data_IF_739774605760
#
_entry.id   IF_739774605760
#
_cell.length_a   1.000
_cell.length_b   1.000
_cell.length_c   1.000
_cell.angle_alpha   90.00
_cell.angle_beta   90.00
_cell.angle_gamma   90.00
#
_symmetry.space_group_name_H-M   'P 1'
#
loop_
_entity.id
_entity.type
_entity.pdbx_description
1 polymer ?
#
# COMPACT_ATOMS: atom_id res chain seq x y z
N UNK A 1 14.28 4.47 -7.61
CA UNK A 1 13.33 3.20 -6.99
C UNK A 1 11.98 3.65 -7.80
N UNK A 2 11.28 2.80 -7.61
CA UNK A 2 9.22 3.59 -7.89
C UNK A 2 8.67 3.35 -7.02
N UNK A 3 7.67 3.49 -7.32
CA UNK A 3 6.23 3.71 -6.19
C UNK A 3 5.41 2.57 -7.14
N UNK A 4 5.14 1.80 -6.31
CA UNK A 4 4.47 0.18 -6.50
C UNK A 4 2.52 0.72 -5.58
N UNK A 5 2.05 0.27 -6.67
CA UNK A 5 0.46 0.30 -6.12
C UNK A 5 0.12 -0.78 -6.21
N UNK A 6 -0.76 -1.32 -4.90
CA UNK A 6 -0.91 -2.49 -4.42
C UNK A 6 -2.37 -2.67 -4.12
N UNK A 7 -3.48 -3.81 -4.66
CA UNK A 7 -4.55 -3.63 -3.80
C UNK A 7 -4.18 -4.62 -3.28
N UNK A 8 -4.46 -4.78 -1.76
CA UNK A 8 -4.30 -5.66 -0.33
C UNK A 8 -5.37 -6.19 0.34
N UNK A 9 -6.10 -7.25 -0.09
CA UNK A 9 -6.81 -7.95 1.08
C UNK A 9 -6.22 -8.75 2.26
N UNK A 10 -6.79 -8.62 3.58
CA UNK A 10 -6.24 -9.39 4.77
C UNK A 10 -7.11 -10.59 4.55
N UNK A 11 -8.33 -10.92 4.38
CA UNK A 11 -8.76 -11.78 4.37
C UNK A 11 -9.88 -12.36 3.54
N UNK A 12 -10.22 -13.83 3.08
CA UNK A 12 -9.77 -14.96 4.20
C UNK A 12 -8.24 -15.22 4.49
N UNK A 13 -7.30 -14.98 3.44
CA UNK A 13 -6.07 -15.39 3.24
C UNK A 13 -5.20 -13.73 2.62
N UNK A 14 -4.48 -13.09 3.40
CA UNK A 14 -3.43 -12.36 2.82
C UNK A 14 -3.43 -11.94 1.36
N UNK A 15 -3.21 -10.77 -0.17
CA UNK A 15 -3.44 -10.99 -0.84
C UNK A 15 -3.09 -9.65 -1.48
N UNK A 16 -1.85 -9.90 -2.13
CA UNK A 16 -0.87 -8.76 -2.83
C UNK A 16 -1.47 -8.83 -4.17
N UNK A 17 -2.60 -7.61 -4.74
CA UNK A 17 -2.24 -7.45 -6.09
C UNK A 17 -1.59 -6.11 -7.15
N UNK A 18 -0.42 -6.52 -7.49
CA UNK A 18 0.14 -4.74 -8.03
C UNK A 18 -1.20 -4.91 -9.13
N UNK A 19 -1.43 -3.74 -9.27
CA UNK A 19 -2.20 -2.83 -9.76
C UNK A 19 -1.16 -1.53 -10.99
N UNK A 20 -0.23 -0.97 -10.69
CA UNK A 20 0.28 0.03 -11.31
C UNK A 20 1.73 -0.01 -10.96
N UNK A 21 3.19 0.71 -11.23
CA UNK A 21 3.87 1.11 -11.16
C UNK A 21 4.52 3.24 -11.51
N UNK A 22 4.92 3.81 -10.99
CA UNK A 22 5.28 4.77 -11.28
C UNK A 22 6.87 5.38 -10.74
N UNK A 23 7.63 6.45 -11.47
CA UNK A 23 8.94 6.81 -11.20
C UNK A 23 8.47 8.00 -10.55
N UNK A 24 7.60 8.44 -10.31
CA UNK A 24 7.29 9.78 -9.59
C UNK A 24 5.77 9.87 -8.10
N UNK A 25 6.28 10.06 -7.06
CA UNK A 25 5.45 10.18 -6.48
C UNK A 25 4.37 10.90 -6.41
N UNK A 26 4.47 11.91 -7.38
CA UNK A 26 3.47 12.95 -7.93
C UNK A 26 2.27 12.17 -8.40
N UNK A 27 2.69 11.41 -9.51
CA UNK A 27 1.57 10.71 -10.32
C UNK A 27 1.11 9.70 -9.56
N UNK A 28 2.01 8.55 -8.47
CA UNK A 28 1.68 7.77 -8.08
C UNK A 28 0.19 7.96 -6.96
N UNK A 29 0.76 9.55 -6.33
CA UNK A 29 -0.46 9.53 -5.27
C UNK A 29 -1.43 10.11 -5.57
N UNK A 30 -1.55 10.55 -7.11
CA UNK A 30 -2.74 11.07 -7.62
C UNK A 30 -3.64 9.50 -8.24
N UNK A 31 -2.94 8.76 -8.79
CA UNK A 31 -3.43 7.29 -8.99
C UNK A 31 -3.58 6.93 -7.42
N UNK A 32 -2.86 6.41 -7.08
CA UNK A 32 -3.40 5.77 -5.75
C UNK A 32 -4.78 6.44 -4.88
N UNK A 33 -4.86 7.75 -4.74
CA UNK A 33 -6.40 8.64 -4.35
C UNK A 33 -7.68 8.59 -5.39
N UNK A 34 -7.31 8.48 -6.62
CA UNK A 34 -8.21 7.60 -7.38
C UNK A 34 -8.96 6.51 -7.70
N UNK A 35 -7.56 5.28 -7.42
CA UNK A 35 -8.17 4.16 -7.08
C UNK A 35 -8.78 3.86 -5.96
N UNK A 36 -8.73 4.79 -4.40
CA UNK A 36 -9.34 4.38 -3.42
C UNK A 36 -10.67 4.78 -3.56
N UNK A 37 -10.70 6.02 -4.04
CA UNK A 37 -12.46 6.54 -4.80
C UNK A 37 -13.25 5.31 -5.56
N UNK A 38 -12.57 4.34 -6.64
CA UNK A 38 -13.11 3.80 -7.45
C UNK A 38 -13.76 2.00 -6.09
N UNK A 39 -12.61 2.07 -4.73
CA UNK A 39 -12.99 1.05 -4.30
C UNK A 39 -14.86 1.40 -3.40
N UNK A 40 -15.66 0.04 -3.48
CA UNK A 40 -16.90 0.10 -3.29
C UNK A 40 -16.67 0.61 -1.73
N UNK A 41 -17.96 0.50 -1.29
CA UNK A 41 -17.77 1.49 0.39
C UNK A 41 -17.94 0.26 1.73
N UNK A 42 -18.36 -1.42 0.74
CA UNK A 42 -18.35 -2.69 1.15
C UNK A 42 -17.01 -3.06 1.11
N UNK A 43 -15.68 -2.76 0.16
CA UNK A 43 -14.35 -3.22 -0.17
C UNK A 43 -14.00 -3.59 1.11
N UNK A 44 -13.31 -4.98 1.67
CA UNK A 44 -12.77 -5.49 2.30
C UNK A 44 -11.12 -4.63 1.95
N UNK A 45 -10.82 -4.38 0.49
CA UNK A 45 -9.38 -4.14 0.41
C UNK A 45 -9.28 -2.75 0.03
N UNK A 46 -7.58 -2.95 0.74
CA UNK A 46 -7.18 -1.55 0.56
C UNK A 46 -6.27 -1.53 -0.34
N UNK A 47 -5.92 0.06 -0.61
CA UNK A 47 -4.91 0.52 -1.81
C UNK A 47 -3.34 0.72 -1.21
N UNK A 48 -2.71 0.62 -1.16
CA UNK A 48 -1.29 0.66 0.06
C UNK A 48 -0.11 1.35 -1.26
N UNK A 49 0.69 2.35 -1.61
CA UNK A 49 1.44 2.60 -1.85
C UNK A 49 2.87 2.61 -1.17
N UNK A 50 4.08 2.01 -1.90
CA UNK A 50 5.57 2.00 -1.17
C UNK A 50 6.17 2.22 -2.53
N UNK A 51 7.26 2.75 -1.87
CA UNK A 51 8.30 3.19 -2.74
C UNK A 51 9.82 2.12 -2.28
N UNK A 52 9.96 1.55 -3.32
CA UNK A 52 11.26 0.49 -3.35
C UNK A 52 12.08 0.71 -4.28
N UNK A 53 12.46 -0.56 -4.10
CA UNK A 53 13.47 -0.63 -5.57
C UNK A 53 12.94 -2.03 -6.44
N UNK A 54 12.48 -2.05 -6.15
CA UNK A 54 11.95 -3.55 -6.58
C UNK A 54 10.77 -3.94 -6.32
N UNK A 55 10.13 -4.92 -7.27
CA UNK A 55 8.56 -5.14 -6.73
C UNK A 55 8.59 -6.25 -5.64
N UNK A 56 9.30 -7.38 -5.93
CA UNK A 56 10.07 -8.05 -4.27
C UNK A 56 10.17 -7.21 -3.23
N UNK A 57 10.87 -6.36 -3.46
CA UNK A 57 11.15 -5.66 -2.14
C UNK A 57 9.90 -4.72 -1.87
N UNK A 58 9.12 -4.39 -2.61
CA UNK A 58 7.69 -3.92 -2.30
C UNK A 58 6.84 -4.77 -1.52
N UNK A 59 7.01 -6.10 -2.31
CA UNK A 59 6.06 -6.97 -1.44
C UNK A 59 6.59 -7.52 0.10
N UNK A 60 7.65 -7.66 0.30
CA UNK A 60 8.41 -8.16 1.62
C UNK A 60 7.92 -6.75 2.51
N UNK A 61 7.89 -5.33 1.79
CA UNK A 61 8.02 -4.58 2.90
C UNK A 61 5.87 -4.04 3.08
N UNK A 62 5.92 -4.58 2.54
CA UNK A 62 4.17 -4.99 2.59
C UNK A 62 3.75 -6.18 3.46
N UNK A 63 4.73 -7.50 3.66
CA UNK A 63 4.44 -8.31 4.76
C UNK A 63 5.39 -8.37 5.79
N UNK A 64 5.80 -7.19 5.91
CA UNK A 64 6.52 -7.01 7.12
C UNK A 64 5.35 -6.50 8.41
N UNK A 65 5.35 -7.14 9.76
CA UNK A 65 4.68 -7.46 10.87
C UNK A 65 4.89 -5.70 11.44
N UNK A 66 4.69 -4.42 11.09
CA UNK A 66 5.05 -3.58 11.89
C UNK A 66 4.62 -2.79 13.54
N UNK A 67 5.77 -3.27 14.36
CA UNK A 67 5.28 -2.66 15.86
C UNK A 67 4.75 -1.77 15.82
N UNK A 68 3.61 -1.51 16.65
CA UNK A 68 3.19 -0.66 17.17
C UNK A 68 4.05 0.96 17.36
N UNK A 69 4.07 1.89 16.95
CA UNK A 69 5.15 3.23 17.48
C UNK A 69 4.52 3.09 18.99
N UNK A 70 5.84 3.23 19.97
CA UNK A 70 5.68 3.79 21.03
C UNK A 70 4.70 4.81 21.24
N UNK A 71 3.80 4.41 22.38
CA UNK A 71 3.00 5.72 22.60
C UNK A 71 4.30 6.83 23.01
N UNK A 72 4.35 7.69 22.93
CA UNK A 72 4.82 8.78 23.41
C UNK A 72 3.86 9.08 24.70
N UNK A 73 4.09 9.25 25.93
CA UNK A 73 3.40 9.54 26.79
C UNK A 73 3.03 11.03 26.96
N UNK A 74 2.35 11.24 27.40
CA UNK A 74 1.46 13.08 27.08
C UNK A 74 2.25 13.25 28.63
N UNK A 75 3.37 13.73 29.02
CA UNK A 75 3.87 14.71 29.97
C UNK A 75 3.66 15.99 30.13
#
# INVERSE_FOLDING_TARGET
MAYFIYRVTEFPIKQLTKLEQYDSYREASVRAKQLRAELADDSQALIKMIHAESELHAEDLLNEIREPAPQLGDD
#
